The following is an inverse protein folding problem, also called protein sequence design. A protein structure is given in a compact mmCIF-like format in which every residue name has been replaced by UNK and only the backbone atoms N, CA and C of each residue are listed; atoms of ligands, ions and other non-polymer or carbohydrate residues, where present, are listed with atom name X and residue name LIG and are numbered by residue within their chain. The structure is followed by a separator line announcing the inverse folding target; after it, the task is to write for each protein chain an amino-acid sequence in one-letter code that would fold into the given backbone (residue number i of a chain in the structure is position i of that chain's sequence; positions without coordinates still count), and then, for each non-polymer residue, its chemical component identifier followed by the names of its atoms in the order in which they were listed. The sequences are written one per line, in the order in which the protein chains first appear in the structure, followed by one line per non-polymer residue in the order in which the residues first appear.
data_IF_155439894959
#
_entry.id   IF_155439894959
#
_cell.length_a   1.000
_cell.length_b   1.000
_cell.length_c   1.000
_cell.angle_alpha   90.00
_cell.angle_beta   90.00
_cell.angle_gamma   90.00
#
_symmetry.space_group_name_H-M   'P 1'
#
loop_
_entity.id
_entity.type
_entity.pdbx_description
1 polymer ?
#
# COMPACT_ATOMS: atom_id res chain seq x y z
N UNK A 1 -12.01 14.58 -14.26
CA UNK A 1 -12.27 13.41 -14.93
C UNK A 1 -13.62 13.51 -14.96
N UNK A 2 -14.56 13.03 -16.10
CA UNK A 2 -15.98 12.92 -15.78
C UNK A 2 -16.75 11.34 -15.54
N UNK A 3 -16.13 11.30 -14.04
CA UNK A 3 -16.64 10.53 -13.50
C UNK A 3 -17.94 10.61 -12.44
N UNK A 4 -19.18 10.12 -12.88
CA UNK A 4 -20.42 10.35 -12.23
C UNK A 4 -20.86 9.39 -11.05
N UNK A 5 -20.13 7.98 -10.67
CA UNK A 5 -20.04 7.26 -9.55
C UNK A 5 -18.76 5.85 -9.77
N UNK A 6 -18.25 5.79 -8.84
CA UNK A 6 -17.15 5.46 -8.39
C UNK A 6 -17.60 4.33 -6.98
N UNK A 7 -17.35 2.98 -7.30
CA UNK A 7 -17.10 1.53 -6.16
C UNK A 7 -16.21 0.94 -6.18
N UNK A 8 -15.10 0.74 -5.14
CA UNK A 8 -14.16 0.12 -4.74
C UNK A 8 -14.76 -1.12 -3.98
N UNK A 9 -14.31 -2.25 -4.76
CA UNK A 9 -14.28 -3.60 -4.27
C UNK A 9 -13.40 -4.40 -3.61
N UNK A 10 -13.19 -4.44 -2.21
CA UNK A 10 -12.01 -5.19 -1.72
C UNK A 10 -12.68 -6.46 -0.87
N UNK A 11 -11.51 -6.73 -0.18
CA UNK A 11 -11.63 -8.20 0.98
C UNK A 11 -11.20 -7.77 1.52
N UNK A 12 -11.58 -8.50 2.71
CA UNK A 12 -11.13 -8.52 4.29
C UNK A 12 -9.97 -7.26 5.07
N UNK A 13 -10.82 -6.32 5.57
CA UNK A 13 -9.64 -5.13 5.77
C UNK A 13 -8.40 -5.76 6.72
N UNK A 14 -9.20 -6.28 7.97
CA UNK A 14 -7.95 -7.41 8.64
C UNK A 14 -6.93 -8.11 7.90
N UNK A 15 -6.91 -8.70 6.72
CA UNK A 15 -6.26 -9.83 6.29
C UNK A 15 -5.63 -9.76 4.82
N UNK A 16 -6.15 -8.46 3.96
CA UNK A 16 -5.70 -8.03 2.53
C UNK A 16 -4.92 -7.27 2.03
N UNK A 17 -3.70 -7.59 1.95
CA UNK A 17 -2.37 -6.65 1.25
C UNK A 17 -2.53 -6.16 0.35
N UNK A 18 -3.35 -6.64 -0.76
CA UNK A 18 -4.07 -5.86 -1.96
C UNK A 18 -5.08 -4.98 -1.95
N UNK A 19 -5.72 -5.25 -1.52
CA UNK A 19 -6.92 -4.04 -1.12
C UNK A 19 -6.72 -2.91 -0.60
N UNK A 20 -5.73 -2.92 0.60
CA UNK A 20 -5.07 -1.87 0.97
C UNK A 20 -4.46 -1.10 0.08
N UNK A 21 -3.59 -1.91 -0.78
CA UNK A 21 -2.76 -0.93 -1.71
C UNK A 21 -3.55 -0.59 -3.19
N UNK A 22 -5.00 -0.69 -3.08
CA UNK A 22 -5.76 -0.09 -3.97
C UNK A 22 -6.85 1.08 -3.18
N UNK A 23 -7.08 0.90 -1.88
CA UNK A 23 -7.43 1.12 -1.42
C UNK A 23 -6.74 2.72 -0.50
N UNK A 24 -5.46 2.56 -0.08
CA UNK A 24 -5.08 4.05 0.18
C UNK A 24 -4.27 5.29 -0.77
N UNK A 25 -3.97 4.57 -2.28
CA UNK A 25 -3.95 5.42 -3.05
C UNK A 25 -5.47 6.30 -3.32
N UNK A 26 -6.71 5.56 -3.12
CA UNK A 26 -7.63 5.86 -3.86
C UNK A 26 -7.83 7.75 -2.67
N UNK A 27 -8.11 7.19 -1.36
CA UNK A 27 -7.70 7.68 -0.29
C UNK A 27 -7.24 9.09 -0.68
N UNK A 28 -5.96 8.58 -0.80
CA UNK A 28 -4.93 9.65 -1.12
C UNK A 28 -5.30 10.99 -1.80
N UNK A 29 -5.97 10.08 -3.04
CA UNK A 29 -6.34 10.97 -4.21
C UNK A 29 -7.88 12.09 -3.75
N UNK A 30 -8.44 11.82 -2.39
CA UNK A 30 -9.68 12.01 -2.25
C UNK A 30 -10.47 11.67 -3.22
N UNK A 31 -10.67 10.98 -3.75
CA UNK A 31 -12.05 10.03 -4.33
C UNK A 31 -13.12 9.80 -3.99
N UNK A 32 -14.38 10.65 -3.89
CA UNK A 32 -15.44 9.88 -3.09
C UNK A 32 -15.67 8.91 -4.31
N UNK A 33 -16.01 7.66 -2.69
CA UNK A 33 -16.39 6.46 -3.61
C UNK A 33 -16.97 5.89 -2.30
N UNK A 34 -17.96 4.45 -3.49
CA UNK A 34 -18.65 3.62 -2.48
C UNK A 34 -17.60 2.64 -2.15
N UNK A 35 -17.90 2.30 -1.11
CA UNK A 35 -16.64 1.17 -0.67
C UNK A 35 -17.91 -0.65 -0.19
N UNK A 36 -16.92 -1.49 -0.93
CA UNK A 36 -17.90 -2.87 -0.87
C UNK A 36 -16.67 -3.62 -0.28
N UNK A 37 -16.84 -4.65 0.90
CA UNK A 37 -16.09 -5.53 1.72
C UNK A 37 -16.71 -7.19 1.76
N UNK A 38 -15.97 -7.54 0.77
CA UNK A 38 -16.38 -8.90 0.86
C UNK A 38 -15.07 -9.66 1.79
N UNK A 39 -15.82 -10.75 2.65
CA UNK A 39 -14.91 -11.36 3.69
C UNK A 39 -14.92 -12.98 3.00
N UNK A 40 -13.62 -13.40 2.80
CA UNK A 40 -13.27 -14.54 2.28
C UNK A 40 -13.97 -15.78 2.75
N UNK A 41 -13.77 -15.44 4.27
CA UNK A 41 -14.48 -16.88 5.08
C UNK A 41 -16.22 -16.83 5.07
N UNK A 42 -16.85 -15.96 4.33
CA UNK A 42 -18.44 -15.90 4.17
C UNK A 42 -18.34 -17.34 3.46
N UNK A 43 -19.78 -18.13 3.58
CA UNK A 43 -19.92 -19.38 3.19
C UNK A 43 -20.22 -19.20 1.34
N UNK A 44 -21.02 -17.75 1.18
CA UNK A 44 -21.09 -17.31 -0.25
C UNK A 44 -19.78 -16.46 -1.19
N UNK A 45 -18.94 -16.02 -0.34
CA UNK A 45 -18.18 -15.89 -1.17
C UNK A 45 -17.12 -15.97 -2.35
N UNK A 46 -17.49 -17.75 -2.00
CA UNK A 46 -17.19 -17.33 -4.04
C UNK A 46 -17.96 -17.76 -5.33
N UNK A 47 -19.09 -17.68 -4.80
CA UNK A 47 -20.60 -17.15 -6.00
C UNK A 47 -20.23 -15.63 -5.83
N UNK A 48 -20.52 -14.94 -4.74
CA UNK A 48 -20.69 -13.31 -4.85
C UNK A 48 -19.44 -12.66 -5.34
N UNK A 49 -17.92 -13.26 -5.36
CA UNK A 49 -17.39 -12.30 -5.66
C UNK A 49 -16.61 -12.41 -7.16
N UNK A 50 -17.53 -13.12 -7.81
CA UNK A 50 -17.68 -12.79 -9.56
C UNK A 50 -18.62 -12.11 -9.93
N UNK A 51 -19.34 -11.33 -9.12
CA UNK A 51 -20.35 -10.58 -9.14
C UNK A 51 -19.62 -9.03 -9.40
N UNK A 52 -18.39 -8.87 -8.57
CA UNK A 52 -17.94 -7.79 -8.70
C UNK A 52 -16.47 -7.63 -9.69
N UNK A 53 -15.88 -8.76 -9.74
CA UNK A 53 -14.79 -9.29 -10.47
C UNK A 53 -14.64 -10.45 -11.46
N UNK A 54 -14.43 -10.83 -12.63
CA UNK A 54 -13.98 -11.73 -13.66
C UNK A 54 -13.28 -12.36 -13.02
N UNK A 55 -12.27 -12.10 -12.74
CA UNK A 55 -10.82 -12.62 -12.16
C UNK A 55 -11.03 -13.18 -10.77
N UNK A 56 -11.80 -12.69 -9.87
CA UNK A 56 -12.57 -13.36 -8.58
C UNK A 56 -11.33 -12.50 -7.85
N UNK A 57 -10.53 -11.76 -8.47
CA UNK A 57 -9.25 -10.61 -7.75
C UNK A 57 -9.27 -9.53 -7.13
N UNK A 58 -9.44 -9.28 -5.60
CA UNK A 58 -9.73 -7.61 -5.69
C UNK A 58 -8.35 -7.18 -4.96
N UNK A 59 -8.12 -5.75 -5.38
CA UNK A 59 -9.12 -4.92 -5.13
C UNK A 59 -9.55 -4.78 -7.01
N UNK A 60 -10.90 -4.03 -6.99
CA UNK A 60 -11.68 -3.92 -8.51
C UNK A 60 -12.24 -2.24 -7.89
N UNK A 61 -11.87 -1.58 -9.24
CA UNK A 61 -12.88 -0.38 -8.99
C UNK A 61 -13.33 0.30 -10.11
N UNK A 62 -15.13 -0.13 -10.11
CA UNK A 62 -15.89 0.14 -10.91
C UNK A 62 -16.41 2.19 -11.25
N UNK A 63 -16.15 2.23 -12.23
CA UNK A 63 -16.74 3.49 -12.28
C UNK A 63 -17.85 3.52 -13.26
N UNK A 64 -18.22 4.62 -13.47
CA UNK A 64 -19.83 5.24 -14.19
C UNK A 64 -19.02 6.66 -14.67
N UNK A 65 -19.39 6.35 -15.80
CA UNK A 65 -18.59 7.94 -16.34
C UNK A 65 -19.84 8.56 -16.99
N UNK A 66 -19.84 10.03 -16.99
CA UNK A 66 -21.13 10.53 -17.47
C UNK A 66 -21.74 10.33 -18.40
N UNK A 67 -21.04 10.15 -18.91
CA UNK A 67 -22.11 9.12 -20.61
C UNK A 67 -22.75 8.10 -20.34
N UNK A 68 -22.41 6.97 -19.25
CA UNK A 68 -23.03 5.87 -18.74
C UNK A 68 -22.20 4.36 -18.97
N UNK A 69 -20.81 5.05 -19.64
CA UNK A 69 -20.08 3.84 -20.08
C UNK A 69 -19.52 3.66 -18.45
N UNK A 70 -19.05 1.99 -18.99
CA UNK A 70 -18.46 1.46 -17.54
C UNK A 70 -17.21 1.24 -17.74
N UNK A 71 -16.60 1.33 -16.86
CA UNK A 71 -14.74 1.22 -17.02
C UNK A 71 -14.25 0.61 -15.68
N UNK A 72 -13.88 -0.62 -15.52
CA UNK A 72 -13.37 -1.83 -14.61
C UNK A 72 -11.76 -1.49 -14.51
N UNK A 73 -11.48 -1.45 -13.34
CA UNK A 73 -9.97 -1.02 -12.99
C UNK A 73 -9.71 -2.18 -12.16
N UNK A 74 -8.52 -3.16 -12.13
CA UNK A 74 -8.48 -4.24 -11.68
C UNK A 74 -6.90 -4.27 -11.65
N UNK A 75 -6.55 -4.66 -10.54
CA UNK A 75 -5.13 -4.95 -9.67
C UNK A 75 -4.79 -3.94 -9.09
N UNK A 76 -4.02 -3.89 -7.69
CA UNK A 76 -3.88 -2.79 -6.91
C UNK A 76 -2.78 -1.43 -7.41
N UNK A 77 -1.96 -1.88 -8.82
CA UNK A 77 -0.92 -1.27 -8.80
C UNK A 77 -1.86 -0.68 -9.98
N UNK A 78 -2.39 -0.89 -10.86
CA UNK A 78 -3.69 -0.30 -12.20
C UNK A 78 -4.26 1.05 -11.14
N UNK A 79 -5.22 0.29 -10.31
CA UNK A 79 -5.79 1.31 -9.49
C UNK A 79 -5.33 2.03 -8.64
N UNK A 80 -3.72 1.89 -8.40
CA UNK A 80 -2.59 3.52 -7.92
C UNK A 80 -2.74 4.34 -8.78
N UNK A 81 -1.88 3.77 -10.19
CA UNK A 81 -1.66 4.62 -11.17
C UNK A 81 -2.97 5.64 -11.64
N UNK A 82 -4.11 5.07 -11.26
CA UNK A 82 -5.54 6.14 -11.90
C UNK A 82 -5.73 6.80 -10.52
N UNK A 83 -5.41 6.12 -9.53
CA UNK A 83 -5.34 6.98 -8.55
C UNK A 83 -4.60 8.71 -8.54
N UNK A 84 -3.03 8.33 -8.76
CA UNK A 84 -2.17 9.35 -9.10
C UNK A 84 -2.82 10.43 -10.59
N UNK A 85 -3.68 9.83 -11.60
CA UNK A 85 -4.18 10.74 -12.30
C UNK A 85 -5.07 11.23 -12.17
N UNK A 86 -5.90 10.86 -10.99
CA UNK A 86 -7.14 11.48 -10.72
C UNK A 86 -6.89 12.77 -9.81
N UNK A 87 -5.62 12.36 -9.02
CA UNK A 87 -5.12 13.44 -8.04
C UNK A 87 -4.52 14.71 -8.78
N UNK A 88 -3.87 14.22 -9.94
CA UNK A 88 -2.98 15.37 -10.96
C UNK A 88 -4.32 16.16 -11.23
N UNK A 89 -4.97 15.39 -12.07
CA UNK A 89 -6.04 16.36 -12.83
C UNK A 89 -7.00 17.21 -11.43
N UNK A 90 -7.38 16.71 -10.61
CA UNK A 90 -8.47 17.35 -9.46
C UNK A 90 -7.58 18.60 -8.27
N UNK A 91 -6.71 17.93 -7.93
CA UNK A 91 -6.06 18.91 -6.72
C UNK A 91 -4.38 19.30 -7.48
N UNK A 92 -4.02 18.75 -8.58
CA UNK A 92 -2.76 18.74 -9.15
C UNK A 92 -1.19 18.66 -8.16
N UNK A 93 -1.98 17.69 -7.53
CA UNK A 93 -1.00 16.93 -6.16
C UNK A 93 -0.65 15.50 -6.74
N UNK A 94 0.90 15.43 -7.35
CA UNK A 94 0.59 13.65 -7.34
C UNK A 94 0.86 12.93 -6.53
N UNK A 95 0.85 12.18 -6.68
CA UNK A 95 1.01 10.96 -5.39
C UNK A 95 1.94 9.90 -5.47
N UNK A 96 2.80 10.40 -6.45
CA UNK A 96 4.61 10.11 -6.99
C UNK A 96 5.63 10.98 -6.97
N UNK A 97 6.31 10.74 -6.52
CA UNK A 97 7.47 12.02 -6.31
C UNK A 97 7.58 12.59 -7.65
N UNK A 98 7.86 14.19 -7.39
CA UNK A 98 7.38 14.97 -8.51
C UNK A 98 8.42 15.06 -9.30
N UNK A 99 9.80 15.11 -9.26
CA UNK A 99 11.17 15.05 -9.64
C UNK A 99 11.23 13.19 -10.66
N UNK A 100 11.34 13.38 -11.85
CA UNK A 100 11.03 12.26 -13.04
C UNK A 100 12.28 11.20 -12.29
N UNK A 101 13.20 11.28 -12.21
CA UNK A 101 14.33 10.08 -11.09
C UNK A 101 13.65 9.38 -10.15
N UNK A 102 13.55 10.49 -8.72
CA UNK A 102 12.62 9.64 -8.02
C UNK A 102 11.23 9.03 -8.50
N UNK A 103 10.57 9.31 -9.40
CA UNK A 103 9.48 8.63 -9.77
C UNK A 103 9.82 7.13 -10.40
N UNK A 104 11.00 7.27 -11.10
CA UNK A 104 11.22 6.21 -12.47
C UNK A 104 11.76 4.85 -10.78
N UNK A 105 12.79 5.19 -9.88
CA UNK A 105 13.06 4.87 -8.91
C UNK A 105 11.62 4.43 -7.91
N UNK A 106 10.80 4.91 -7.63
CA UNK A 106 10.02 4.70 -6.80
C UNK A 106 9.28 3.58 -7.61
N UNK A 107 8.94 3.63 -9.22
CA UNK A 107 7.85 2.76 -9.53
C UNK A 107 8.76 1.57 -9.43
N UNK A 108 9.98 1.36 -9.89
CA UNK A 108 10.62 0.88 -10.12
C UNK A 108 10.61 -0.82 -8.46
N UNK A 109 10.39 0.24 -7.22
CA UNK A 109 10.68 -0.22 -5.83
C UNK A 109 9.05 -0.90 -5.73
N UNK A 110 7.99 -0.53 -5.94
CA UNK A 110 6.41 -0.34 -6.07
C UNK A 110 6.23 -1.82 -6.88
N UNK A 111 7.26 -1.91 -7.89
CA UNK A 111 7.14 -3.02 -8.88
C UNK A 111 7.56 -4.36 -8.47
N UNK A 112 8.73 -3.91 -7.83
CA UNK A 112 9.54 -5.23 -7.06
C UNK A 112 8.69 -5.65 -6.26
N UNK A 113 8.03 -4.46 -5.59
CA UNK A 113 6.84 -5.22 -4.09
C UNK A 113 5.89 -5.52 -4.84
N UNK A 114 4.92 -5.50 -6.06
CA UNK A 114 4.24 -5.87 -6.38
C UNK A 114 4.21 -7.55 -7.03
N UNK A 115 5.52 -7.78 -7.48
CA UNK A 115 5.68 -8.98 -8.05
C UNK A 115 6.61 -9.95 -7.44
N UNK A 116 7.36 -8.99 -6.15
CA UNK A 116 8.64 -10.39 -5.09
C UNK A 116 8.07 -10.40 -4.04
N UNK A 117 9.30 -10.65 -3.24
CA UNK A 117 8.64 -10.79 -1.88
C UNK A 117 8.19 -11.59 -1.49
N UNK A 118 7.88 -13.21 -2.30
CA UNK A 118 7.27 -14.33 -2.31
C UNK A 118 7.41 -14.59 -0.73
N UNK A 119 8.48 -14.86 -0.43
CA UNK A 119 9.11 -16.04 1.12
C UNK A 119 8.13 -14.77 2.16
N UNK A 120 8.51 -13.76 2.27
CA UNK A 120 7.92 -13.13 3.40
C UNK A 120 6.36 -13.09 3.15
N UNK A 121 5.76 -12.85 2.32
CA UNK A 121 4.26 -12.69 2.20
C UNK A 121 3.58 -14.01 2.10
N UNK A 122 3.95 -14.98 1.50
CA UNK A 122 3.41 -16.52 2.03
C UNK A 122 3.78 -17.16 3.52
N UNK A 123 4.79 -16.71 4.24
CA UNK A 123 5.28 -17.24 5.20
C UNK A 123 4.82 -15.96 6.43
N UNK A 124 4.64 -14.95 6.49
CA UNK A 124 3.99 -13.60 6.80
C UNK A 124 2.98 -13.68 6.58
N UNK A 125 1.33 -14.02 6.22
CA UNK A 125 0.08 -13.05 5.92
C UNK A 125 0.04 -11.99 6.72
N UNK A 126 -0.56 -10.52 5.85
CA UNK A 126 -0.58 -9.53 7.12
C UNK A 126 -1.73 -9.51 8.20
N UNK A 127 -1.38 -9.27 9.10
CA UNK A 127 -2.29 -9.32 10.42
C UNK A 127 -2.26 -7.34 10.56
N UNK A 128 -2.86 -6.38 10.22
CA UNK A 128 -3.11 -5.17 10.35
C UNK A 128 -3.31 -4.93 12.08
N UNK A 129 -4.55 -5.78 13.09
CA UNK A 129 -4.75 -5.74 14.09
C UNK A 129 -3.76 -6.38 15.18
N UNK A 130 -3.38 -7.77 14.44
CA UNK A 130 -2.14 -7.99 15.31
C UNK A 130 -1.20 -7.04 16.19
N UNK A 131 -1.22 -7.26 17.39
CA UNK A 131 -0.24 -6.84 18.23
C UNK A 131 0.53 -7.50 19.21
N UNK A 132 1.19 -7.96 18.50
CA UNK A 132 1.97 -9.37 18.92
C UNK A 132 3.44 -8.85 19.30
N UNK A 133 4.07 -8.64 20.79
CA UNK A 133 5.39 -8.72 21.30
C UNK A 133 6.06 -10.54 21.17
N UNK A 134 6.54 -10.86 19.96
CA UNK A 134 7.41 -11.84 20.27
C UNK A 134 8.75 -11.75 20.54
N UNK A 135 8.79 -12.98 21.96
CA UNK A 135 10.62 -12.62 22.78
C UNK A 135 11.11 -13.43 21.82
N UNK A 136 10.37 -14.00 21.34
CA UNK A 136 11.80 -15.39 20.37
C UNK A 136 11.69 -14.79 18.68
N UNK A 137 12.55 -13.97 18.20
CA UNK A 137 12.79 -13.61 16.62
C UNK A 137 13.17 -14.96 16.19
N UNK A 138 12.03 -15.51 15.80
CA UNK A 138 11.78 -16.93 14.55
C UNK A 138 12.12 -15.70 13.27
N UNK A 139 12.40 -16.08 12.48
CA UNK A 139 12.51 -15.22 11.21
C UNK A 139 13.19 -16.72 10.55
N UNK A 140 12.41 -17.26 9.53
CA UNK A 140 12.87 -17.75 8.47
C UNK A 140 13.79 -17.71 7.27
N UNK A 141 14.77 -18.08 7.07
CA UNK A 141 15.74 -18.09 6.37
C UNK A 141 15.48 -17.72 4.94
N UNK A 142 14.31 -17.72 4.17
CA UNK A 142 14.01 -16.94 3.25
C UNK A 142 12.81 -15.82 3.42
N UNK A 143 12.46 -15.39 4.28
CA UNK A 143 12.09 -14.46 4.76
C UNK A 143 13.47 -13.32 5.06
N UNK A 144 14.44 -13.96 6.01
CA UNK A 144 15.95 -13.08 6.10
C UNK A 144 16.28 -12.21 4.87
N UNK A 145 16.08 -13.03 3.40
CA UNK A 145 16.62 -12.68 2.55
C UNK A 145 15.73 -11.65 1.84
N UNK A 146 14.59 -11.72 1.63
CA UNK A 146 13.58 -11.03 1.62
C UNK A 146 13.99 -9.18 2.42
N UNK A 147 13.66 -9.58 3.76
CA UNK A 147 13.86 -8.48 4.77
C UNK A 147 15.18 -7.68 4.33
N UNK A 148 16.39 -8.25 4.07
CA UNK A 148 17.79 -7.88 3.54
C UNK A 148 17.51 -7.29 2.42
N UNK A 149 16.58 -7.33 1.12
CA UNK A 149 16.48 -6.77 0.24
C UNK A 149 15.52 -5.41 0.22
N UNK A 150 14.37 -5.89 0.76
CA UNK A 150 13.40 -4.60 1.53
C UNK A 150 14.27 -3.22 2.30
N UNK A 151 15.07 -3.90 3.43
CA UNK A 151 15.42 -2.75 3.90
C UNK A 151 16.84 -1.85 2.73
N UNK A 152 17.57 -2.49 2.03
CA UNK A 152 18.27 -2.20 1.14
C UNK A 152 17.89 -1.13 0.02
N UNK A 153 16.19 -1.80 -0.40
CA UNK A 153 15.59 -0.92 -1.14
C UNK A 153 15.13 0.23 -0.59
N UNK A 154 14.66 0.13 0.86
CA UNK A 154 14.08 1.39 1.62
C UNK A 154 15.10 2.39 1.48
N UNK A 155 16.43 2.02 2.38
CA UNK A 155 17.46 2.74 1.81
C UNK A 155 18.29 3.38 0.76
N UNK A 156 17.82 2.87 -0.22
CA UNK A 156 18.21 3.22 -1.83
C UNK A 156 17.42 4.18 -2.02
N UNK A 157 15.84 3.99 -1.81
CA UNK A 157 14.98 4.89 -2.36
C UNK A 157 15.29 5.85 -1.56
N UNK A 158 15.49 6.15 -0.29
CA UNK A 158 15.79 7.62 1.08
C UNK A 158 17.13 7.89 0.69
N UNK A 159 18.03 7.44 0.16
CA UNK A 159 19.32 8.34 -0.37
C UNK A 159 19.12 8.72 -1.65
N UNK A 160 18.28 8.55 -2.35
CA UNK A 160 17.99 9.12 -3.35
C UNK A 160 17.18 10.27 -3.22
N UNK A 161 15.72 10.38 -2.44
CA UNK A 161 15.70 11.12 -2.15
C UNK A 161 15.99 12.49 -1.49
N UNK A 162 17.05 12.21 -0.29
CA UNK A 162 18.22 13.00 0.14
C UNK A 162 19.17 13.12 -0.80
N UNK A 163 19.31 13.13 -2.13
CA UNK A 163 20.11 13.71 -2.99
C UNK A 163 19.63 14.40 -3.64
N UNK A 164 18.12 14.35 -4.45
CA UNK A 164 17.55 15.03 -4.95
C UNK A 164 16.40 16.20 -4.66
N UNK A 165 16.66 16.26 -3.44
CA UNK A 165 15.93 16.95 -2.87
C UNK A 165 16.66 18.31 -2.34
N UNK A 166 15.92 19.82 -2.53
CA UNK A 166 17.10 20.68 -2.33
C UNK A 166 17.90 20.65 -3.11
N UNK A 167 18.33 20.19 -4.45
CA UNK A 167 19.52 20.14 -4.59
C UNK A 167 19.93 21.37 -5.72
N UNK A 168 20.97 21.71 -5.17
CA UNK A 168 21.85 23.12 -5.88
C UNK A 168 21.92 22.59 -6.93
N UNK A 169 22.45 21.64 -7.86
CA UNK A 169 22.73 21.06 -8.96
C UNK A 169 21.54 21.25 -9.90
N UNK A 170 20.76 20.58 -9.07
CA UNK A 170 19.02 19.95 -10.35
C UNK A 170 18.17 21.28 -10.63
N UNK A 171 18.78 22.11 -9.84
CA UNK A 171 17.39 23.29 -9.50
C UNK A 171 15.51 23.19 -8.93
N UNK A 172 15.45 24.02 -9.31
CA UNK A 172 13.79 24.12 -8.29
C UNK A 172 12.94 22.77 -8.96
N UNK A 173 13.01 21.91 -10.18
CA UNK A 173 12.46 21.06 -10.67
C UNK A 173 12.71 19.85 -9.93
N UNK A 174 14.01 19.75 -9.10
CA UNK A 174 14.17 18.52 -8.23
C UNK A 174 12.86 18.32 -7.31
N UNK A 175 13.15 17.99 -5.71
CA UNK A 175 12.05 17.74 -4.93
C UNK A 175 12.54 18.94 -3.64
N UNK A 176 12.28 20.15 -4.45
CA UNK A 176 12.83 21.57 -3.57
C UNK A 176 11.41 21.96 -2.68
N UNK A 177 10.42 21.44 -2.65
CA UNK A 177 9.48 21.84 -2.03
C UNK A 177 8.91 20.59 -1.60
N UNK A 178 9.22 19.53 -1.35
CA UNK A 178 8.48 18.37 -0.81
C UNK A 178 9.19 18.36 0.67
N UNK A 179 8.22 17.93 1.81
CA UNK A 179 8.53 18.30 2.90
C UNK A 179 9.15 17.09 3.42
N UNK A 180 9.91 16.60 4.75
CA UNK A 180 10.22 15.40 5.04
C UNK A 180 9.52 14.65 6.35
N UNK A 181 8.52 14.15 5.92
CA UNK A 181 7.77 13.33 6.92
C UNK A 181 8.38 12.31 7.42
N UNK A 182 9.30 11.45 6.94
CA UNK A 182 9.92 10.48 6.81
C UNK A 182 9.81 9.53 6.90
N UNK A 183 9.35 9.72 5.18
CA UNK A 183 8.78 8.58 4.11
C UNK A 183 9.57 8.50 3.37
N UNK A 184 9.87 7.22 2.08
CA UNK A 184 10.45 6.69 1.26
C UNK A 184 11.18 7.99 0.04
N UNK A 185 10.23 8.84 -0.14
CA UNK A 185 10.56 10.00 -0.75
C UNK A 185 10.07 11.25 -0.22
N UNK A 186 9.53 11.61 1.25
CA UNK A 186 9.76 12.47 1.79
C UNK A 186 8.28 12.96 2.35
N UNK A 187 6.82 12.64 1.73
CA UNK A 187 5.83 12.28 2.17
C UNK A 187 5.28 11.06 1.79
N UNK A 188 3.98 10.85 2.26
CA UNK A 188 3.57 9.42 2.29
C UNK A 188 2.88 9.71 0.74
N UNK A 189 3.33 8.55 0.06
CA UNK A 189 2.70 8.64 -1.74
C UNK A 189 2.23 6.87 -1.39
N UNK A 190 2.24 6.93 -2.71
CA UNK A 190 1.76 5.48 -3.80
C UNK A 190 3.06 3.99 -3.44
N UNK A 191 4.35 4.76 -3.04
CA UNK A 191 5.47 3.70 -2.88
C UNK A 191 5.17 3.29 -1.04
N UNK A 192 4.61 4.31 -0.63
CA UNK A 192 4.43 4.08 1.08
C UNK A 192 3.32 3.32 1.24
N UNK A 193 2.41 3.39 0.53
CA UNK A 193 0.92 2.28 0.50
C UNK A 193 1.45 0.93 0.30
N UNK A 194 2.42 0.63 -0.73
CA UNK A 194 2.61 -0.93 -1.29
C UNK A 194 3.63 -1.11 -0.12
N UNK A 195 4.03 -0.64 0.68
CA UNK A 195 5.26 -1.21 1.55
C UNK A 195 4.04 -1.17 2.79
N UNK A 196 3.06 -0.51 3.45
CA UNK A 196 2.65 -0.45 4.39
C UNK A 196 2.41 -2.31 4.88
N UNK A 197 1.73 -2.86 3.79
CA UNK A 197 1.78 -4.55 4.20
C UNK A 197 2.87 -5.14 4.64
N UNK A 198 3.84 -4.47 4.21
CA UNK A 198 5.48 -5.22 4.76
C UNK A 198 5.70 -4.76 6.15
N UNK A 199 5.42 -3.57 6.50
CA UNK A 199 5.13 -2.48 7.51
C UNK A 199 4.55 -3.37 8.81
N UNK A 200 3.38 -3.78 8.45
CA UNK A 200 2.66 -4.45 9.38
C UNK A 200 3.64 -5.93 9.23
N UNK A 201 3.71 -6.88 8.29
CA UNK A 201 3.89 -8.13 8.44
C UNK A 201 5.48 -8.15 9.99
N UNK A 202 6.41 -6.96 9.26
CA UNK A 202 7.64 -6.74 10.06
C UNK A 202 7.08 -6.65 11.28
N UNK A 203 6.12 -5.81 12.01
CA UNK A 203 5.65 -5.81 13.45
C UNK A 203 5.04 -6.59 14.17
N UNK A 204 3.82 -7.24 13.06
CA UNK A 204 3.31 -8.24 13.78
C UNK A 204 3.77 -9.54 13.87
N UNK A 205 4.95 -9.60 13.43
CA UNK A 205 5.51 -11.04 13.69
C UNK A 205 7.42 -10.89 14.38
N UNK A 206 6.96 -9.36 14.16
CA UNK A 206 8.41 -9.35 15.69
C UNK A 206 9.41 -10.08 14.58
N UNK A 207 9.68 -9.12 13.51
CA UNK A 207 10.85 -9.37 12.54
C UNK A 207 11.84 -8.56 12.58
N UNK A 208 13.10 -9.45 12.68
CA UNK A 208 14.43 -8.34 12.64
C UNK A 208 14.13 -7.07 12.10
N UNK A 209 14.29 -6.34 12.91
CA UNK A 209 15.08 -4.68 12.00
C UNK A 209 16.36 -3.96 12.71
N UNK A 210 17.57 -4.26 12.27
CA UNK A 210 18.55 -3.40 13.00
C UNK A 210 18.92 -2.39 12.03
N UNK A 211 18.12 -1.84 10.92
CA UNK A 211 18.20 -0.96 10.00
C UNK A 211 17.59 0.65 11.07
N UNK A 212 18.23 1.58 11.40
CA UNK A 212 18.10 3.12 11.92
C UNK A 212 16.94 3.87 11.04
N UNK A 213 16.46 3.58 9.97
CA UNK A 213 16.07 4.33 9.13
C UNK A 213 14.49 3.54 8.96
N UNK A 214 14.54 2.29 8.65
CA UNK A 214 13.25 1.58 8.57
C UNK A 214 12.87 1.24 10.02
N UNK A 215 13.22 1.38 11.20
CA UNK A 215 12.75 1.36 12.89
C UNK A 215 11.42 2.48 12.36
N UNK A 216 12.82 3.71 12.14
CA UNK A 216 11.82 5.23 12.31
C UNK A 216 10.47 5.14 10.63
N UNK A 217 10.96 4.69 9.76
CA UNK A 217 9.79 4.35 8.82
C UNK A 217 8.75 3.57 9.02
N UNK A 218 9.36 2.63 9.80
CA UNK A 218 7.88 1.30 10.08
C UNK A 218 6.92 2.56 11.33
N UNK A 219 7.44 3.33 12.30
CA UNK A 219 6.67 3.64 13.23
C UNK A 219 6.14 4.95 12.18
N UNK A 220 6.62 5.77 11.35
CA UNK A 220 5.89 6.98 10.81
C UNK A 220 4.74 6.24 10.16
N UNK A 221 5.00 4.82 9.32
CA UNK A 221 4.10 4.30 8.00
C UNK A 221 2.48 3.95 9.09
N UNK A 222 3.44 3.08 9.93
CA UNK A 222 2.35 2.82 11.08
C UNK A 222 1.13 4.13 12.13
N UNK A 223 1.91 5.31 12.33
CA UNK A 223 1.13 6.36 12.31
C UNK A 223 0.70 7.12 11.72
N UNK A 224 0.44 7.08 10.36
CA UNK A 224 -0.62 7.78 9.59
C UNK A 224 -1.34 7.50 9.14
N UNK A 225 -2.02 8.85 8.90
CA UNK A 225 -3.46 9.08 9.20
C UNK A 225 -4.65 8.15 8.31
N UNK A 226 -4.09 7.69 6.71
CA UNK A 226 -4.57 6.79 6.29
C UNK A 226 -4.58 5.48 6.76
N UNK A 227 -3.07 4.78 7.35
CA UNK A 227 -2.99 3.46 7.95
C UNK A 227 -4.13 3.77 9.43
N UNK A 228 -3.80 4.19 10.28
CA UNK A 228 -5.01 4.46 11.42
C UNK A 228 -6.85 4.33 10.92
N UNK A 229 -6.70 4.78 9.91
CA UNK A 229 -8.72 4.98 9.07
C UNK A 229 -8.80 3.56 8.98
N UNK A 230 -7.87 2.94 7.97
CA UNK A 230 -8.02 1.39 7.64
C UNK A 230 -7.97 0.56 9.10
N UNK A 231 -6.97 1.05 9.94
CA UNK A 231 -7.01 0.15 10.96
C UNK A 231 -8.23 0.18 11.75
N UNK A 232 -9.05 1.44 12.10
CA UNK A 232 -10.24 1.40 12.48
C UNK A 232 -11.65 1.04 11.72
N UNK A 233 -11.12 0.63 10.74
CA UNK A 233 -12.61 -0.45 9.79
C UNK A 233 -12.47 -1.60 9.67
N UNK A 234 -10.84 -2.13 9.91
CA UNK A 234 -10.63 -3.44 10.38
C UNK A 234 -11.48 -3.95 11.56
N UNK A 235 -11.14 -3.10 12.57
CA UNK A 235 -11.68 -3.16 14.07
C UNK A 235 -12.72 -3.15 14.40
N UNK A 236 -13.34 -2.55 12.62
CA UNK A 236 -14.98 -2.81 13.03
C UNK A 236 -15.50 -4.24 11.98
N UNK A 237 -14.33 -4.43 11.86
CA UNK A 237 -15.02 -6.04 10.58
C UNK A 237 -14.82 -7.20 11.92
N UNK A 238 -15.86 -7.48 11.78
CA UNK A 238 -16.22 -8.96 12.66
C UNK A 238 -15.45 -10.16 11.36
N UNK A 239 -14.37 -10.50 11.46
CA UNK A 239 -13.69 -11.80 10.69
C UNK A 239 -12.66 -12.14 11.34
N UNK A 240 -12.90 -13.70 10.83
CA UNK A 240 -12.12 -14.15 11.38
C UNK A 240 -11.03 -15.32 10.95
N UNK A 241 -9.78 -15.23 10.51
CA UNK A 241 -9.40 -16.77 9.68
C UNK A 241 -8.68 -17.84 10.56
N UNK A 242 -8.92 -19.00 10.68
CA UNK A 242 -8.27 -19.32 12.28
C UNK A 242 -6.95 -19.89 11.66
N UNK A 243 -6.09 -19.64 10.75
CA UNK A 243 -5.28 -20.21 9.87
C UNK A 243 -3.93 -19.27 9.79
N UNK A 244 -4.49 -17.92 9.95
CA UNK A 244 -3.93 -16.67 10.32
C UNK A 244 -3.77 -16.14 11.87
N UNK A 245 -4.68 -16.00 12.18
CA UNK A 245 -4.60 -15.81 14.07
C UNK A 245 -3.65 -16.74 14.62
N UNK A 246 -3.67 -18.00 14.36
CA UNK A 246 -2.88 -19.14 14.72
C UNK A 246 -1.27 -19.35 14.48
N UNK A 247 -0.57 -18.47 13.34
CA UNK A 247 0.43 -18.06 13.59
C UNK A 247 0.85 -17.69 14.26
#
# INVERSE_FOLDING_TARGET
MDIESATLTIVNYRYSSWSFRGWAPLKLANLEMKQVCLLIEDPNYKEEQYKYSPTGKFPVLDLTLKDKSKVFIHDSLSVAEFANEYSLENSGKSLWPHYFGDRAVARSAVSEMHSGFSQIRSTCPVLFLRIREFEDRFCPDGVKEDLKRIYELWNSCRKQFLQTRNSPTLGESAQGNVKDEGFLFGEYGIIDAFFTPIVFRIFSYSLPCKDEFAKKYIEAVKNHSIVKEWLKLAAEQHSYIKGYEEL
#
